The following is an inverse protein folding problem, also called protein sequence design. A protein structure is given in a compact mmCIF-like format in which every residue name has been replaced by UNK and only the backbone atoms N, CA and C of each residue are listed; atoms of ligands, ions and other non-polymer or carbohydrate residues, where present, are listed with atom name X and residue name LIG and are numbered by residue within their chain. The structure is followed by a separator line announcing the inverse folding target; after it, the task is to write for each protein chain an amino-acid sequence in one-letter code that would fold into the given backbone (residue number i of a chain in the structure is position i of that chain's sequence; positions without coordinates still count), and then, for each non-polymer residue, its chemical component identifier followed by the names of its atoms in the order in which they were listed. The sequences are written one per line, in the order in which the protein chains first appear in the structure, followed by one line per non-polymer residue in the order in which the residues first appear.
data_IF_997901954689
#
_entry.id   IF_997901954689
#
_cell.length_a   1.000
_cell.length_b   1.000
_cell.length_c   1.000
_cell.angle_alpha   90.00
_cell.angle_beta   90.00
_cell.angle_gamma   90.00
#
_symmetry.space_group_name_H-M   'P 1'
#
loop_
_entity.id
_entity.type
_entity.pdbx_description
1 polymer ?
#
# COMPACT_ATOMS: atom_id res chain seq x y z
N UNK A 1 -5.91 -2.28 17.09
CA UNK A 1 -5.60 -2.46 15.77
C UNK A 1 -6.81 -1.28 15.01
N UNK A 2 -6.08 -0.65 13.94
CA UNK A 2 -6.83 0.42 13.31
C UNK A 2 -6.16 0.57 11.93
N UNK A 3 -7.57 0.42 11.31
CA UNK A 3 -7.76 0.27 10.12
C UNK A 3 -7.83 0.94 8.96
N UNK A 4 -7.90 2.07 8.18
CA UNK A 4 -8.70 2.82 7.58
C UNK A 4 -8.21 3.23 5.92
N UNK A 5 -9.18 3.24 4.87
CA UNK A 5 -8.71 3.71 3.42
C UNK A 5 -9.34 4.93 3.19
N UNK A 6 -8.75 5.78 2.47
CA UNK A 6 -9.10 6.84 1.61
C UNK A 6 -8.88 6.19 0.55
N UNK A 7 -10.09 6.57 -0.46
CA UNK A 7 -10.03 5.99 -1.95
C UNK A 7 -10.91 6.73 -2.44
N UNK A 8 -11.02 6.58 -4.13
CA UNK A 8 -11.65 7.20 -5.03
C UNK A 8 -12.31 6.02 -5.86
N UNK A 9 -13.53 5.81 -5.96
CA UNK A 9 -14.06 4.85 -6.63
C UNK A 9 -14.32 5.72 -7.78
N UNK A 10 -14.43 4.65 -9.02
CA UNK A 10 -15.22 5.27 -9.98
C UNK A 10 -16.17 4.62 -10.72
N UNK A 11 -17.59 4.79 -10.32
CA UNK A 11 -19.10 4.62 -11.04
C UNK A 11 -18.61 4.05 -12.56
N UNK A 12 -18.11 5.36 -13.44
CA UNK A 12 -18.60 5.18 -14.75
C UNK A 12 -17.09 5.58 -15.10
N UNK A 13 -16.65 6.15 -16.52
CA UNK A 13 -15.84 6.76 -17.15
C UNK A 13 -15.97 8.57 -16.51
N UNK A 14 -17.07 9.05 -16.29
CA UNK A 14 -16.66 10.57 -15.51
C UNK A 14 -17.14 10.81 -14.57
N UNK A 15 -17.66 9.39 -13.66
CA UNK A 15 -18.30 9.80 -12.17
C UNK A 15 -17.41 8.95 -10.96
N UNK A 16 -17.66 10.02 -10.17
CA UNK A 16 -16.55 8.90 -8.59
C UNK A 16 -17.42 9.65 -7.89
N UNK A 17 -17.04 8.60 -6.79
CA UNK A 17 -17.25 9.26 -5.50
C UNK A 17 -16.42 8.71 -4.26
N UNK A 18 -15.43 9.43 -3.53
CA UNK A 18 -14.95 9.85 -2.48
C UNK A 18 -15.05 9.28 -1.52
N UNK A 19 -14.39 8.23 -0.82
CA UNK A 19 -14.65 7.24 -0.05
C UNK A 19 -13.58 7.42 1.06
N UNK A 20 -14.02 7.40 2.47
CA UNK A 20 -13.22 7.31 3.86
C UNK A 20 -13.49 6.15 4.86
N UNK A 21 -12.94 5.27 4.76
CA UNK A 21 -13.54 3.83 5.15
C UNK A 21 -12.65 3.36 5.75
N UNK A 22 -13.45 3.53 7.50
CA UNK A 22 -12.73 2.96 8.66
C UNK A 22 -13.01 1.52 9.18
N UNK A 23 -12.35 0.66 8.94
CA UNK A 23 -12.76 -0.50 9.57
C UNK A 23 -12.76 -1.03 11.00
N UNK A 24 -13.95 -1.38 11.27
CA UNK A 24 -14.06 -1.65 12.79
C UNK A 24 -14.48 -3.10 13.04
N UNK A 25 -14.53 -3.73 14.19
CA UNK A 25 -14.30 -5.20 14.73
C UNK A 25 -14.01 -6.12 13.61
N UNK A 26 -12.51 -6.19 13.93
CA UNK A 26 -11.88 -6.89 13.71
C UNK A 26 -11.74 -8.64 14.12
N UNK A 27 -12.37 -9.49 13.06
CA UNK A 27 -13.11 -10.61 13.31
C UNK A 27 -11.68 -12.11 13.00
N UNK A 28 -11.43 -11.99 12.64
CA UNK A 28 -10.17 -13.19 12.21
C UNK A 28 -8.67 -12.39 11.44
N UNK A 29 -8.36 -13.02 11.25
CA UNK A 29 -6.76 -12.61 10.55
C UNK A 29 -5.82 -13.85 10.12
N UNK A 30 -5.72 -14.18 8.76
CA UNK A 30 -4.22 -15.09 8.15
C UNK A 30 -3.00 -14.14 7.85
N UNK A 31 -2.12 -14.99 8.13
CA UNK A 31 -0.80 -14.31 8.07
C UNK A 31 0.23 -15.40 7.13
N UNK A 32 0.84 -15.01 6.03
CA UNK A 32 2.17 -15.94 5.73
C UNK A 32 3.59 -15.15 5.74
N UNK A 33 4.02 -15.96 6.10
CA UNK A 33 5.69 -16.06 6.48
C UNK A 33 6.54 -16.49 5.12
N UNK A 34 5.49 -17.52 4.39
CA UNK A 34 6.47 -18.28 3.62
C UNK A 34 5.43 -18.00 2.26
N UNK A 35 6.18 -18.68 0.94
CA UNK A 35 5.40 -18.62 -0.06
C UNK A 35 4.27 -19.21 -0.30
N UNK A 36 4.95 -20.84 0.00
CA UNK A 36 3.55 -21.68 0.23
C UNK A 36 2.83 -21.30 1.23
N UNK A 37 2.49 -20.15 2.14
CA UNK A 37 0.71 -19.94 2.94
C UNK A 37 0.63 -18.86 2.17
N UNK A 38 0.89 -18.09 1.01
CA UNK A 38 0.38 -17.03 0.72
C UNK A 38 -0.87 -17.29 0.15
N UNK A 39 -1.27 -18.83 -0.76
CA UNK A 39 -2.38 -19.22 -0.88
C UNK A 39 -3.67 -19.31 0.03
N UNK A 40 -3.22 -19.67 1.36
CA UNK A 40 -4.25 -19.51 2.68
C UNK A 40 -4.51 -18.17 2.75
N UNK A 41 -3.82 -17.31 2.87
CA UNK A 41 -4.01 -15.96 3.09
C UNK A 41 -5.33 -15.07 2.25
N UNK A 42 -4.61 -15.52 0.27
CA UNK A 42 -6.03 -14.98 -0.48
C UNK A 42 -7.08 -16.28 -0.04
N UNK A 43 -6.86 -17.13 -0.10
CA UNK A 43 -8.35 -17.98 0.25
C UNK A 43 -8.86 -17.20 1.20
N UNK A 44 -8.77 -17.38 2.60
CA UNK A 44 -8.61 -16.55 4.05
C UNK A 44 -9.61 -15.44 2.68
N UNK A 45 -8.94 -14.15 2.53
CA UNK A 45 -9.89 -13.16 2.18
C UNK A 45 -10.92 -13.31 1.51
N UNK A 46 -10.77 -13.95 0.25
CA UNK A 46 -12.38 -14.55 -0.77
C UNK A 46 -13.14 -14.76 0.07
N UNK A 47 -12.98 -15.95 1.02
CA UNK A 47 -13.65 -16.53 2.09
C UNK A 47 -14.44 -15.51 2.40
N UNK A 48 -13.92 -14.77 3.59
CA UNK A 48 -14.56 -13.37 3.92
C UNK A 48 -15.17 -12.59 3.22
N UNK A 49 -14.50 -11.88 2.02
CA UNK A 49 -15.61 -11.48 1.57
C UNK A 49 -16.96 -11.81 1.03
N UNK A 50 -16.87 -13.50 0.58
CA UNK A 50 -18.34 -14.71 0.30
C UNK A 50 -19.14 -14.08 1.46
N UNK A 51 -18.91 -13.93 2.71
CA UNK A 51 -19.51 -14.24 3.75
C UNK A 51 -20.21 -12.72 3.98
N UNK A 52 -19.46 -11.59 3.22
CA UNK A 52 -19.97 -10.34 3.65
C UNK A 52 -19.38 -9.30 4.53
N UNK A 53 -18.21 -10.03 4.52
CA UNK A 53 -17.28 -8.98 5.53
C UNK A 53 -16.25 -8.24 4.75
N UNK A 54 -15.79 -7.12 5.42
CA UNK A 54 -14.87 -6.53 4.80
C UNK A 54 -13.25 -6.66 4.95
N UNK A 55 -12.54 -6.78 4.03
CA UNK A 55 -11.00 -7.48 4.55
C UNK A 55 -10.28 -6.26 3.62
N UNK A 56 -9.21 -6.27 4.94
CA UNK A 56 -8.27 -5.31 4.20
C UNK A 56 -7.02 -6.83 4.00
N UNK A 57 -6.58 -6.65 2.59
CA UNK A 57 -5.70 -7.70 2.21
C UNK A 57 -3.88 -6.73 1.78
N UNK A 58 -3.35 -7.45 2.55
CA UNK A 58 -1.78 -7.01 2.77
C UNK A 58 -0.64 -7.93 1.65
N UNK A 59 -0.13 -7.50 0.76
CA UNK A 59 0.94 -8.47 -0.27
C UNK A 59 2.07 -7.68 -0.36
N UNK A 60 3.13 -8.20 -0.23
CA UNK A 60 4.48 -7.52 -0.55
C UNK A 60 4.80 -8.34 -2.12
N UNK A 61 5.51 -7.63 -2.58
CA UNK A 61 6.17 -7.48 -3.75
C UNK A 61 6.94 -9.22 -3.54
N UNK A 62 7.43 -9.73 -2.67
CA UNK A 62 8.00 -10.82 -2.51
C UNK A 62 7.27 -12.08 -2.84
N UNK A 63 5.79 -11.98 -2.31
CA UNK A 63 4.63 -12.47 -2.17
C UNK A 63 4.51 -13.41 -3.74
N UNK A 64 5.23 -12.50 -5.04
CA UNK A 64 4.79 -12.48 -6.56
C UNK A 64 5.28 -13.82 -6.75
N UNK A 65 6.37 -14.77 -6.76
CA UNK A 65 6.70 -15.87 -6.86
C UNK A 65 5.48 -17.48 -6.73
N UNK A 66 4.54 -17.17 -5.55
CA UNK A 66 3.00 -17.75 -5.76
C UNK A 66 2.47 -17.56 -6.52
N UNK A 67 2.36 -16.14 -7.19
CA UNK A 67 1.29 -16.28 -8.45
C UNK A 67 2.17 -16.81 -10.15
N UNK A 68 3.59 -16.13 -9.83
CA UNK A 68 4.03 -16.89 -10.85
C UNK A 68 5.56 -17.21 -10.58
N UNK A 69 5.46 -18.79 -10.98
CA UNK A 69 6.73 -18.70 -10.42
C UNK A 69 8.07 -18.46 -11.31
N UNK A 70 7.92 -17.76 -12.09
CA UNK A 70 9.16 -17.38 -13.02
C UNK A 70 9.66 -16.00 -12.51
N UNK A 71 8.80 -15.29 -11.59
CA UNK A 71 9.24 -13.99 -11.22
C UNK A 71 10.14 -14.14 -10.09
N UNK A 72 11.10 -13.33 -9.96
CA UNK A 72 12.56 -13.48 -9.32
C UNK A 72 11.88 -11.89 -8.38
N UNK A 73 12.36 -12.54 -7.54
CA UNK A 73 12.12 -11.59 -6.01
C UNK A 73 13.70 -11.60 -5.10
N UNK A 74 13.68 -10.39 -4.41
CA UNK A 74 15.23 -10.42 -3.25
C UNK A 74 14.37 -11.28 -2.02
N UNK A 75 15.48 -12.30 -1.25
CA UNK A 75 15.26 -13.01 -0.12
C UNK A 75 15.19 -12.08 0.94
N UNK A 76 14.23 -12.45 1.84
CA UNK A 76 13.70 -11.76 3.12
C UNK A 76 13.98 -12.36 4.25
N UNK A 77 14.51 -12.24 5.34
CA UNK A 77 14.28 -13.47 6.64
C UNK A 77 13.04 -13.67 6.64
N UNK A 78 12.90 -15.08 7.06
CA UNK A 78 11.90 -15.96 7.55
C UNK A 78 10.82 -15.20 8.47
N UNK A 79 10.90 -14.26 8.92
CA UNK A 79 10.27 -13.44 9.90
C UNK A 79 9.39 -12.17 9.23
N UNK A 80 9.66 -11.66 8.04
CA UNK A 80 9.21 -10.65 7.12
C UNK A 80 7.57 -12.04 6.56
N UNK A 81 6.86 -10.58 6.96
CA UNK A 81 5.78 -11.35 6.39
C UNK A 81 5.69 -10.67 4.85
N UNK A 82 5.18 -12.04 4.13
CA UNK A 82 4.59 -11.90 2.99
C UNK A 82 3.27 -11.33 2.29
N UNK A 83 2.02 -12.19 3.26
CA UNK A 83 1.03 -11.64 3.02
C UNK A 83 0.24 -12.02 4.24
N UNK A 84 -0.84 -10.61 4.37
CA UNK A 84 -2.02 -10.97 5.35
C UNK A 84 -3.08 -10.04 5.33
N UNK A 85 -4.17 -11.16 5.64
CA UNK A 85 -5.42 -10.65 5.56
C UNK A 85 -6.34 -10.52 7.01
N UNK A 86 -6.72 -9.30 7.03
CA UNK A 86 -7.77 -9.06 8.14
C UNK A 86 -9.32 -9.08 7.82
N UNK A 87 -9.90 -9.84 8.34
CA UNK A 87 -11.48 -9.71 8.39
C UNK A 87 -12.03 -8.84 9.30
N UNK A 88 -13.04 -7.68 8.93
CA UNK A 88 -13.57 -7.25 9.97
C UNK A 88 -15.29 -7.38 9.71
N UNK A 89 -15.94 -7.19 10.55
CA UNK A 89 -17.94 -7.23 10.72
C UNK A 89 -18.48 -6.49 9.83
N UNK A 90 -17.48 -4.80 9.99
CA UNK A 90 -18.27 -3.68 9.43
C UNK A 90 -17.20 -3.01 8.79
N UNK A 91 -17.46 -2.29 7.71
CA UNK A 91 -16.91 -0.89 7.28
C UNK A 91 -17.39 0.37 7.49
N UNK A 92 -17.34 1.48 8.52
CA UNK A 92 -17.82 2.84 8.62
C UNK A 92 -17.47 3.20 7.40
N UNK A 93 -18.11 3.89 6.39
CA UNK A 93 -17.93 5.00 5.33
C UNK A 93 -18.24 6.31 6.29
N UNK A 94 -17.24 6.69 6.30
CA UNK A 94 -17.19 8.52 6.91
C UNK A 94 -17.51 9.32 5.62
N UNK A 95 -18.55 9.95 5.49
CA UNK A 95 -18.35 11.11 4.67
C UNK A 95 -16.87 12.17 4.92
N UNK A 96 -17.12 12.76 3.79
CA UNK A 96 -15.50 13.35 3.28
C UNK A 96 -16.07 14.40 4.82
N UNK A 97 -15.57 14.63 5.80
CA UNK A 97 -15.11 15.99 6.44
C UNK A 97 -14.13 16.36 5.49
N UNK A 98 -14.06 17.47 5.00
CA UNK A 98 -13.02 18.49 4.07
C UNK A 98 -11.82 17.68 5.52
N UNK A 99 -10.53 17.62 5.01
CA UNK A 99 -9.12 17.37 5.81
C UNK A 99 -9.09 18.01 6.89
N UNK A 100 -9.70 17.64 8.07
CA UNK A 100 -8.94 18.15 9.20
C UNK A 100 -7.47 19.06 8.94
N UNK A 101 -8.01 19.90 8.79
CA UNK A 101 -6.39 21.05 8.83
C UNK A 101 -5.60 20.71 9.98
N UNK A 102 -5.00 20.37 10.14
CA UNK A 102 -4.66 20.33 11.54
C UNK A 102 -3.47 20.86 11.22
N UNK A 103 -3.85 22.04 12.11
CA UNK A 103 -2.81 23.30 12.25
C UNK A 103 -1.43 23.06 12.88
N UNK A 104 -1.13 22.19 11.93
CA UNK A 104 1.01 21.54 12.41
C UNK A 104 1.38 22.98 13.39
N UNK A 105 1.39 22.82 14.77
CA UNK A 105 2.69 22.95 15.52
C UNK A 105 3.57 22.70 15.26
N UNK A 106 4.22 23.59 14.38
CA UNK A 106 5.72 23.58 13.79
C UNK A 106 6.48 22.24 14.51
N UNK A 107 6.54 21.33 14.48
CA UNK A 107 7.42 20.52 14.68
C UNK A 107 7.86 19.70 13.42
N UNK A 108 8.70 20.55 13.44
CA UNK A 108 9.64 19.96 11.41
C UNK A 108 10.06 18.58 12.32
N UNK A 109 9.66 17.17 11.59
CA UNK A 109 10.48 16.49 11.91
C UNK A 109 11.57 16.14 11.51
N UNK A 110 13.15 16.41 12.20
CA UNK A 110 14.30 17.05 11.99
C UNK A 110 14.55 15.28 11.67
N UNK A 111 14.14 14.64 11.39
CA UNK A 111 14.50 13.25 11.06
C UNK A 111 15.19 12.91 9.61
N UNK A 112 16.35 12.69 10.32
CA UNK A 112 17.55 12.30 8.54
C UNK A 112 16.58 10.87 8.47
N UNK A 113 16.09 11.16 6.96
CA UNK A 113 16.17 9.88 6.11
C UNK A 113 17.49 9.52 5.64
N UNK A 114 17.84 8.73 5.21
CA UNK A 114 18.98 8.10 4.87
C UNK A 114 18.74 7.15 3.09
N UNK A 115 19.41 7.06 2.30
CA UNK A 115 19.32 6.46 1.26
C UNK A 115 19.47 5.16 1.25
N UNK A 116 19.33 4.23 0.99
CA UNK A 116 19.84 3.02 1.13
C UNK A 116 21.13 2.57 0.05
N UNK A 117 21.00 3.17 -0.50
CA UNK A 117 21.80 3.58 -2.18
C UNK A 117 22.64 5.25 -2.26
N UNK A 118 23.94 5.05 -2.40
CA UNK A 118 24.48 5.98 -2.86
C UNK A 118 24.24 7.04 -4.15
N UNK A 119 24.49 8.28 -4.43
CA UNK A 119 23.68 9.03 -5.60
C UNK A 119 24.50 8.21 -6.74
N UNK A 120 25.58 7.92 -6.32
CA UNK A 120 26.64 6.85 -7.74
C UNK A 120 25.92 6.16 -8.14
N UNK A 121 25.27 4.92 -7.08
CA UNK A 121 25.10 3.64 -8.37
C UNK A 121 23.25 4.10 -8.21
N UNK A 122 22.70 4.97 -7.78
CA UNK A 122 21.52 5.41 -8.48
C UNK A 122 21.40 6.34 -9.55
N UNK A 123 22.70 6.79 -9.99
CA UNK A 123 22.89 7.78 -11.07
C UNK A 123 23.28 6.54 -11.97
N UNK A 124 23.84 5.51 -11.98
CA UNK A 124 24.12 4.37 -12.53
C UNK A 124 23.27 3.39 -13.84
N UNK A 125 22.41 3.59 -12.36
CA UNK A 125 21.22 2.75 -12.50
C UNK A 125 20.10 3.28 -13.83
N UNK A 126 20.01 3.91 -13.67
CA UNK A 126 19.31 5.42 -14.13
C UNK A 126 19.61 5.38 -15.15
N UNK A 127 21.02 5.43 -15.84
CA UNK A 127 21.46 5.92 -17.20
C UNK A 127 21.20 4.20 -17.48
N UNK A 128 21.51 3.15 -16.93
CA UNK A 128 20.72 2.04 -17.83
C UNK A 128 20.15 1.86 -17.96
N UNK A 129 18.62 2.13 -17.13
CA UNK A 129 17.48 2.44 -17.67
C UNK A 129 16.94 2.48 -18.93
N UNK A 130 17.54 4.67 -18.99
CA UNK A 130 17.78 5.52 -20.04
C UNK A 130 18.25 4.94 -21.49
N UNK A 131 19.50 3.93 -21.63
CA UNK A 131 20.18 3.50 -22.21
C UNK A 131 19.06 2.45 -23.36
N UNK A 132 18.41 1.39 -21.67
CA UNK A 132 17.15 0.43 -22.56
C UNK A 132 15.94 0.44 -22.77
N UNK A 133 15.68 1.95 -22.54
CA UNK A 133 14.98 2.53 -23.67
C UNK A 133 15.12 3.31 -24.76
N UNK A 134 16.25 3.72 -25.28
CA UNK A 134 17.01 3.94 -26.07
C UNK A 134 16.98 2.77 -27.10
N UNK A 135 17.76 1.81 -26.40
CA UNK A 135 17.93 0.39 -27.27
C UNK A 135 16.46 -0.46 -28.08
N UNK A 136 15.37 0.23 -27.15
CA UNK A 136 14.39 -0.65 -27.23
C UNK A 136 13.50 -1.67 -26.70
N UNK A 137 14.51 -2.20 -25.51
CA UNK A 137 14.04 -2.96 -24.50
C UNK A 137 12.99 -3.00 -23.93
N UNK A 138 12.98 -1.63 -23.18
CA UNK A 138 11.58 -1.11 -22.65
C UNK A 138 11.03 0.24 -23.06
N UNK A 139 9.92 0.85 -22.85
CA UNK A 139 9.70 2.31 -22.89
C UNK A 139 9.09 2.75 -21.66
N UNK A 140 9.13 2.10 -20.80
CA UNK A 140 8.84 3.05 -19.68
C UNK A 140 9.19 1.65 -18.34
N UNK A 141 10.03 2.37 -17.09
CA UNK A 141 10.22 1.68 -16.26
C UNK A 141 10.50 2.77 -14.86
N UNK A 142 9.26 2.23 -13.91
CA UNK A 142 9.33 2.99 -12.52
C UNK A 142 10.56 2.77 -11.68
N UNK A 143 11.70 3.38 -11.50
CA UNK A 143 12.71 3.46 -10.23
C UNK A 143 12.43 3.79 -9.25
N UNK A 144 12.03 2.70 -8.04
CA UNK A 144 11.87 3.10 -6.86
C UNK A 144 13.13 2.99 -6.16
N UNK A 145 13.10 3.49 -4.76
CA UNK A 145 14.78 3.51 -3.82
C UNK A 145 14.12 3.75 -2.93
N UNK A 146 14.62 3.73 -1.67
CA UNK A 146 14.31 2.98 -0.29
C UNK A 146 14.71 4.29 0.80
N UNK A 147 14.13 4.41 1.58
CA UNK A 147 14.84 5.56 2.84
C UNK A 147 14.86 4.82 4.09
N UNK A 148 15.63 5.12 4.76
CA UNK A 148 15.16 4.60 5.95
C UNK A 148 15.63 5.60 6.94
N UNK A 149 15.27 5.27 8.35
CA UNK A 149 15.14 6.76 9.48
C UNK A 149 15.09 5.32 10.71
N UNK A 150 15.53 6.18 11.55
CA UNK A 150 15.22 5.56 13.09
C UNK A 150 13.94 6.15 13.45
N UNK A 151 12.99 6.89 13.19
CA UNK A 151 11.76 7.31 13.37
C UNK A 151 11.00 6.49 14.85
N UNK A 152 11.09 6.96 16.06
CA UNK A 152 9.90 6.08 16.89
C UNK A 152 8.93 6.81 16.92
N UNK A 153 8.03 6.88 16.37
CA UNK A 153 6.29 7.64 16.14
C UNK A 153 5.67 6.47 15.87
N UNK A 154 4.39 6.31 16.71
CA UNK A 154 3.27 5.84 16.12
C UNK A 154 2.79 5.94 14.70
N UNK A 155 2.84 5.32 14.07
CA UNK A 155 2.52 4.55 12.72
C UNK A 155 1.34 5.67 12.38
N UNK A 156 0.56 5.80 12.63
CA UNK A 156 -0.71 6.82 12.88
C UNK A 156 -0.27 8.18 12.73
N UNK A 157 0.46 8.58 13.53
CA UNK A 157 0.72 10.14 13.51
C UNK A 157 2.04 10.28 12.32
N UNK A 158 2.56 9.21 11.76
CA UNK A 158 3.52 9.75 10.57
C UNK A 158 2.03 9.67 9.30
N UNK A 159 1.58 8.80 9.50
CA UNK A 159 0.66 8.59 8.45
C UNK A 159 -0.27 10.48 8.46
N UNK A 160 -0.62 10.59 9.53
CA UNK A 160 -1.46 11.78 9.77
C UNK A 160 -0.58 13.21 8.79
N UNK A 161 0.42 12.63 9.50
CA UNK A 161 1.66 13.74 9.28
C UNK A 161 2.04 13.98 7.63
N UNK A 162 1.55 13.14 6.78
CA UNK A 162 2.03 12.62 5.35
C UNK A 162 0.65 12.76 4.51
N UNK A 163 -0.28 12.64 4.90
CA UNK A 163 -1.61 12.76 4.37
C UNK A 163 -1.77 14.33 4.63
N UNK A 164 -1.69 15.12 5.42
CA UNK A 164 -1.28 16.84 5.47
C UNK A 164 -0.94 17.41 4.27
N UNK A 165 0.33 16.82 3.61
CA UNK A 165 1.26 17.14 3.27
C UNK A 165 1.20 17.38 1.31
N UNK A 166 0.49 15.82 1.58
CA UNK A 166 0.07 15.26 -0.15
C UNK A 166 -1.27 15.29 0.05
N UNK A 167 -1.86 15.48 -0.86
CA UNK A 167 -3.30 15.42 -1.64
C UNK A 167 -3.23 14.30 -2.67
N UNK A 168 -3.00 12.79 -2.07
CA UNK A 168 -2.94 11.49 -2.32
C UNK A 168 -4.34 11.35 -2.48
N UNK A 169 -4.47 10.28 -3.81
CA UNK A 169 -6.46 10.26 -3.85
C UNK A 169 -6.51 8.83 -3.02
N UNK A 170 -5.55 8.15 -3.05
CA UNK A 170 -5.66 6.56 -2.39
C UNK A 170 -4.60 6.60 -0.86
N UNK A 171 -5.51 6.38 0.10
CA UNK A 171 -4.31 6.33 1.31
C UNK A 171 -4.38 5.61 1.92
N UNK A 172 -4.00 4.65 2.59
CA UNK A 172 -4.02 3.38 3.61
C UNK A 172 -3.29 3.39 4.71
N UNK A 173 -3.90 3.66 5.99
CA UNK A 173 -3.41 3.24 7.70
C UNK A 173 -3.88 1.83 7.71
N UNK A 174 -2.96 1.54 8.03
CA UNK A 174 -2.85 -0.59 8.55
C UNK A 174 -2.42 -0.14 9.82
N UNK A 175 -2.98 -0.31 11.09
CA UNK A 175 -2.13 -0.21 12.41
C UNK A 175 -2.45 -1.39 12.73
N UNK A 176 -1.84 -2.48 12.63
CA UNK A 176 -2.15 -4.35 13.18
C UNK A 176 -0.77 -4.81 14.38
N UNK A 177 -0.96 -5.52 15.29
CA UNK A 177 0.52 -5.92 15.96
C UNK A 177 1.45 -6.21 15.12
N UNK A 178 0.96 -7.13 14.06
CA UNK A 178 1.76 -7.52 12.99
C UNK A 178 2.80 -6.41 11.82
N UNK A 179 1.43 -5.27 11.56
CA UNK A 179 2.10 -4.74 10.45
C UNK A 179 1.76 -3.83 10.86
N UNK A 180 2.86 -2.14 10.51
CA UNK A 180 2.55 -0.86 10.20
C UNK A 180 2.39 -0.15 8.94
N UNK A 181 1.94 0.17 8.34
CA UNK A 181 2.03 0.58 6.90
C UNK A 181 1.06 2.30 7.35
N UNK A 182 1.69 3.37 6.52
CA UNK A 182 1.17 4.11 6.29
C UNK A 182 1.63 4.68 4.76
N UNK A 183 0.37 4.78 3.94
CA UNK A 183 0.70 4.31 2.31
C UNK A 183 -0.19 5.72 1.65
N UNK A 184 0.54 6.98 1.33
CA UNK A 184 -0.07 7.45 0.81
C UNK A 184 0.35 7.64 -1.20
N UNK A 185 -0.38 7.19 -1.71
CA UNK A 185 -0.16 6.45 -3.44
C UNK A 185 -1.68 7.72 -4.04
N UNK A 186 -0.89 8.85 -5.12
CA UNK A 186 -1.64 9.49 -5.88
C UNK A 186 -2.44 8.61 -6.80
N UNK A 187 -2.35 7.47 -7.44
CA UNK A 187 -2.55 6.68 -8.34
C UNK A 187 -3.54 5.21 -7.43
N UNK A 188 -4.58 5.07 -8.62
CA UNK A 188 -5.29 3.84 -8.30
C UNK A 188 -3.94 2.46 -8.96
N UNK A 189 -4.00 1.62 -8.14
CA UNK A 189 -3.31 0.07 -8.64
C UNK A 189 -4.23 -0.52 -9.32
N UNK A 190 -5.87 -1.03 -8.92
CA UNK A 190 -6.81 -1.33 -9.65
C UNK A 190 -8.17 -1.37 -8.90
N UNK A 191 -9.00 -1.31 -9.43
CA UNK A 191 -10.45 -1.27 -9.28
C UNK A 191 -11.17 -2.12 -10.23
N UNK A 192 -11.54 -3.24 -8.74
CA UNK A 192 -12.91 -4.89 -9.64
C UNK A 192 -14.40 -4.33 -9.41
N UNK A 193 -14.84 -3.99 -10.35
CA UNK A 193 -16.59 -3.90 -10.32
C UNK A 193 -17.07 -4.53 -11.48
N UNK A 194 -18.28 -4.44 -11.64
CA UNK A 194 -19.01 -4.81 -12.44
C UNK A 194 -18.66 -4.13 -14.21
N UNK A 195 -17.62 -2.96 -14.02
CA UNK A 195 -17.03 -1.89 -14.82
C UNK A 195 -15.12 -2.09 -14.34
N UNK A 196 -14.80 -3.01 -15.52
CA UNK A 196 -12.91 -3.26 -14.78
C UNK A 196 -12.47 -1.87 -15.51
N UNK A 197 -12.14 -0.88 -14.83
CA UNK A 197 -11.18 0.00 -14.56
C UNK A 197 -9.84 -0.52 -14.38
N UNK A 198 -8.85 -0.65 -15.52
CA UNK A 198 -7.68 -0.26 -15.56
C UNK A 198 -7.57 0.83 -15.79
N UNK A 199 -6.85 1.36 -14.32
CA UNK A 199 -5.92 2.64 -15.06
C UNK A 199 -6.26 3.73 -16.19
N UNK A 200 -7.21 4.90 -14.96
CA UNK A 200 -6.96 6.59 -15.76
C UNK A 200 -5.40 6.77 -15.48
N UNK A 201 -4.56 6.40 -16.84
CA UNK A 201 -3.87 8.00 -16.97
C UNK A 201 -4.28 8.80 -17.65
#
# INVERSE_FOLDING_TARGET
MHVEFNYRYYEDEDSYTDYHLLMEECLDSEIAYSIEDVGNVVHFAENEQQKGHYVALYLTYEAAPYFNKHMCVNMLPETNILAAAYAFKCGKKLGRNSPQRYTSTNNHLSHHFNFIESDVEMINKIKHVQDAIVDGDTYQVNYTTRLMSDIQLPIKEVYDKLNNQQNGSYTALIDTPEIKVASISPELFFQKGDFLSLIHI
#
